data_IF_216031223520
#
_entry.id   IF_216031223520
#
_cell.length_a   1.000
_cell.length_b   1.000
_cell.length_c   1.000
_cell.angle_alpha   90.00
_cell.angle_beta   90.00
_cell.angle_gamma   90.00
#
_symmetry.space_group_name_H-M   'P 1'
#
loop_
_entity.id
_entity.type
_entity.pdbx_description
1 polymer ?
#
# COMPACT_ATOMS: atom_id res chain seq x y z
N UNK A 1 -9.81 5.49 -18.72
CA UNK A 1 -10.57 3.92 -18.43
C UNK A 1 -9.62 2.86 -17.86
N UNK A 2 -10.44 2.61 -16.53
CA UNK A 2 -9.31 1.69 -16.02
C UNK A 2 -9.76 0.48 -16.99
N UNK A 3 -8.18 0.34 -17.02
CA UNK A 3 -8.34 -1.60 -17.81
C UNK A 3 -7.63 -2.91 -16.54
N UNK A 4 -8.38 -3.78 -17.17
CA UNK A 4 -8.60 -4.60 -15.80
C UNK A 4 -6.96 -5.34 -16.29
N UNK A 5 -6.75 -5.33 -14.76
CA UNK A 5 -4.93 -6.03 -14.71
C UNK A 5 -4.89 -7.60 -15.64
N UNK A 6 -4.24 -7.52 -16.39
CA UNK A 6 -3.64 -9.12 -16.96
C UNK A 6 -3.31 -9.92 -15.84
N UNK A 7 -3.30 -11.48 -15.51
CA UNK A 7 -3.14 -12.20 -14.43
C UNK A 7 -1.72 -11.96 -13.92
N UNK A 8 -0.32 -11.84 -15.09
CA UNK A 8 0.51 -11.98 -14.68
C UNK A 8 0.46 -10.23 -14.22
N UNK A 9 0.37 -9.22 -14.26
CA UNK A 9 0.39 -8.36 -13.70
C UNK A 9 0.11 -7.86 -12.39
N UNK A 10 -1.08 -9.06 -12.26
CA UNK A 10 -1.39 -8.99 -10.72
C UNK A 10 -0.11 -9.60 -10.24
N UNK A 11 -0.23 -10.95 -10.59
CA UNK A 11 1.11 -11.94 -10.56
C UNK A 11 2.36 -10.81 -9.67
N UNK A 12 2.64 -9.84 -10.66
CA UNK A 12 3.82 -8.72 -10.05
C UNK A 12 3.64 -8.21 -9.16
N UNK A 13 2.47 -7.82 -9.01
CA UNK A 13 1.85 -6.72 -8.17
C UNK A 13 2.11 -6.91 -6.92
N UNK A 14 1.19 -8.23 -6.87
CA UNK A 14 1.16 -9.18 -5.62
C UNK A 14 2.73 -9.70 -5.47
N UNK A 15 3.49 -10.17 -6.11
CA UNK A 15 4.81 -10.09 -6.17
C UNK A 15 5.99 -9.19 -5.36
N UNK A 16 5.48 -7.97 -6.17
CA UNK A 16 6.49 -6.84 -5.73
C UNK A 16 5.90 -6.60 -4.25
N UNK A 17 4.87 -6.28 -3.76
CA UNK A 17 4.62 -6.14 -2.43
C UNK A 17 4.69 -6.70 -1.58
N UNK A 18 4.84 -8.16 -1.76
CA UNK A 18 4.49 -9.43 -0.67
C UNK A 18 6.58 -9.51 -0.35
N UNK A 19 6.98 -9.83 -1.24
CA UNK A 19 8.08 -10.19 -1.60
C UNK A 19 9.11 -10.05 -0.05
N UNK A 20 9.08 -8.18 -0.16
CA UNK A 20 10.09 -7.65 0.58
C UNK A 20 9.25 -7.76 2.06
N UNK A 21 8.56 -8.14 2.34
CA UNK A 21 7.80 -8.53 3.38
C UNK A 21 8.78 -9.25 4.12
N UNK A 22 9.18 -10.53 3.42
CA UNK A 22 9.69 -12.15 4.31
C UNK A 22 10.89 -11.43 4.87
N UNK A 23 11.68 -10.37 4.57
CA UNK A 23 12.57 -9.44 4.49
C UNK A 23 12.98 -8.75 6.26
N UNK A 24 11.21 -8.65 6.91
CA UNK A 24 11.15 -7.81 8.15
C UNK A 24 10.70 -8.84 9.17
N UNK A 25 10.83 -8.39 10.47
CA UNK A 25 10.28 -9.38 11.63
C UNK A 25 8.80 -9.22 11.60
N UNK A 26 8.02 -10.18 12.10
CA UNK A 26 6.95 -10.09 11.92
C UNK A 26 5.74 -9.26 12.06
N UNK A 27 6.38 -8.86 13.47
CA UNK A 27 5.68 -7.40 14.10
C UNK A 27 5.72 -6.07 13.23
N UNK A 28 6.65 -6.16 12.14
CA UNK A 28 6.96 -4.62 11.35
C UNK A 28 6.40 -5.11 10.19
N UNK A 29 6.25 -5.98 9.42
CA UNK A 29 5.50 -6.79 8.07
C UNK A 29 4.39 -6.61 8.42
N UNK A 30 3.69 -6.98 9.26
CA UNK A 30 2.49 -6.60 9.74
C UNK A 30 2.17 -5.04 9.81
N UNK A 31 2.51 -4.47 10.68
CA UNK A 31 2.98 -3.14 11.23
C UNK A 31 2.36 -2.05 9.46
N UNK A 32 3.65 -2.67 8.42
CA UNK A 32 3.48 -2.23 7.46
C UNK A 32 2.57 -2.54 6.30
N UNK A 33 1.70 -3.58 6.62
CA UNK A 33 0.87 -4.18 5.91
C UNK A 33 -0.73 -3.31 6.42
N UNK A 34 -0.66 -3.28 7.56
CA UNK A 34 -1.76 -2.44 8.25
C UNK A 34 -1.74 -1.29 7.28
N UNK A 35 -0.50 -0.24 7.82
CA UNK A 35 -0.37 1.43 6.96
C UNK A 35 -0.77 0.86 5.64
N UNK A 36 -0.38 0.14 4.80
CA UNK A 36 -0.48 0.30 3.45
C UNK A 36 -2.37 0.60 3.30
N UNK A 37 -2.58 -0.98 3.73
CA UNK A 37 -4.26 -1.24 4.01
C UNK A 37 -5.25 0.26 4.62
N UNK A 38 -4.45 0.43 5.49
CA UNK A 38 -4.76 1.95 6.24
C UNK A 38 -5.29 3.48 4.91
N UNK A 39 -3.86 3.14 3.91
CA UNK A 39 -4.07 4.24 2.97
C UNK A 39 -5.06 4.41 1.88
N UNK A 40 -5.03 3.23 1.51
CA UNK A 40 -5.29 2.29 0.38
C UNK A 40 -6.62 2.75 0.62
N UNK A 41 -7.24 1.54 1.79
CA UNK A 41 -8.97 2.03 2.40
C UNK A 41 -9.46 3.42 2.32
N UNK A 42 -8.46 4.19 2.64
CA UNK A 42 -8.71 5.54 2.75
C UNK A 42 -8.98 6.51 1.49
N UNK A 43 -8.14 6.68 0.69
CA UNK A 43 -7.96 6.85 -0.42
C UNK A 43 -8.83 6.40 -1.31
N UNK A 44 -9.24 5.01 -1.49
CA UNK A 44 -10.48 4.84 -2.59
C UNK A 44 -11.80 5.57 -2.05
N UNK A 45 -11.84 5.09 -0.49
CA UNK A 45 -13.56 5.70 -0.07
C UNK A 45 -13.24 7.50 -0.40
N UNK A 46 -12.08 7.58 -0.05
CA UNK A 46 -12.39 9.70 -0.41
C UNK A 46 -11.99 9.42 -1.97
N UNK A 47 -11.87 8.69 -2.78
CA UNK A 47 -12.22 9.19 -4.57
C UNK A 47 -13.49 9.05 -4.93
N UNK A 48 -14.41 7.87 -4.29
CA UNK A 48 -15.39 7.64 -4.18
C UNK A 48 -16.26 8.28 -3.78
N UNK A 49 -15.48 9.12 -2.90
CA UNK A 49 -17.11 10.05 -2.08
C UNK A 49 -17.15 11.65 -2.69
N UNK A 50 -15.38 11.86 -3.17
CA UNK A 50 -15.64 13.02 -4.06
C UNK A 50 -15.47 13.31 -5.51
N UNK A 51 -15.11 12.15 -6.35
CA UNK A 51 -14.71 11.55 -7.66
C UNK A 51 -15.86 10.71 -8.46
N UNK A 52 -16.11 10.35 -7.41
CA UNK A 52 -17.42 8.79 -8.28
C UNK A 52 -16.51 8.04 -8.48
N UNK A 53 -14.97 7.69 -8.42
CA UNK A 53 -14.29 6.51 -9.30
C UNK A 53 -12.90 7.17 -8.84
N UNK A 54 -11.95 6.10 -9.51
CA UNK A 54 -10.79 6.59 -9.39
C UNK A 54 -9.80 6.60 -10.72
N UNK A 55 -8.70 7.87 -10.88
CA UNK A 55 -7.60 7.88 -11.91
C UNK A 55 -6.71 6.90 -11.84
N UNK A 56 -5.75 6.84 -13.05
CA UNK A 56 -4.48 6.68 -13.02
C UNK A 56 -3.30 7.36 -11.93
N UNK A 57 -3.88 8.71 -11.85
CA UNK A 57 -2.89 9.65 -10.95
C UNK A 57 -3.31 9.16 -9.82
N UNK A 58 -4.67 8.88 -9.37
CA UNK A 58 -4.66 9.36 -8.04
C UNK A 58 -4.14 7.46 -7.59
N UNK A 59 -4.25 6.92 -8.79
CA UNK A 59 -3.71 5.20 -7.84
C UNK A 59 -2.50 5.44 -7.37
N UNK A 60 -1.33 6.28 -8.46
CA UNK A 60 -0.04 7.02 -8.47
C UNK A 60 0.17 7.31 -7.34
N UNK A 61 -0.54 8.40 -6.93
CA UNK A 61 -0.79 9.31 -5.14
C UNK A 61 -1.08 8.22 -4.35
N UNK A 62 -1.55 7.10 -4.08
CA UNK A 62 -2.12 6.12 -3.04
C UNK A 62 -1.01 5.12 -3.41
N UNK A 63 -0.23 5.15 -4.20
CA UNK A 63 1.28 4.32 -3.91
C UNK A 63 1.95 4.84 -3.08
N UNK A 64 2.16 6.08 -3.84
CA UNK A 64 2.84 6.74 -3.02
C UNK A 64 3.13 7.18 -1.44
N UNK A 65 1.99 7.84 -1.05
CA UNK A 65 1.26 7.73 0.43
C UNK A 65 1.73 6.46 0.71
N UNK A 66 1.16 5.63 0.58
CA UNK A 66 1.41 3.71 1.02
C UNK A 66 2.95 3.73 1.31
N UNK A 67 3.88 3.99 0.33
CA UNK A 67 5.12 3.53 0.50
C UNK A 67 5.66 4.91 2.05
N UNK A 68 5.13 5.63 1.73
CA UNK A 68 5.43 6.81 2.82
C UNK A 68 5.14 6.53 4.11
N UNK A 69 3.62 6.01 4.12
CA UNK A 69 2.81 5.35 5.04
C UNK A 69 3.71 3.76 5.46
N UNK A 70 3.85 3.29 4.82
CA UNK A 70 4.83 1.94 5.15
C UNK A 70 6.29 2.44 5.79
N UNK A 71 6.71 3.51 5.25
CA UNK A 71 8.71 3.83 5.97
C UNK A 71 8.12 4.63 7.21
N UNK A 72 7.24 4.82 7.59
CA UNK A 72 6.53 5.56 9.32
C UNK A 72 6.67 4.09 9.90
N UNK A 73 5.78 3.35 9.28
CA UNK A 73 5.13 2.31 10.18
C UNK A 73 6.60 1.48 10.32
N UNK A 74 7.28 1.61 9.74
CA UNK A 74 8.86 0.43 9.82
C UNK A 74 9.78 1.20 10.37
N UNK A 75 9.88 2.61 10.46
CA UNK A 75 10.63 3.38 11.52
C UNK A 75 9.87 3.30 13.16
N UNK A 76 8.95 3.71 13.04
CA UNK A 76 8.14 3.75 14.19
C UNK A 76 8.72 2.15 15.41
N UNK A 77 8.34 0.85 14.48
CA UNK A 77 7.88 -0.34 14.78
C UNK A 77 10.08 -0.61 15.12
N UNK A 78 10.96 -0.43 14.76
CA UNK A 78 11.98 -0.46 14.66
C UNK A 78 12.30 0.84 16.39
N UNK A 79 11.75 1.60 16.21
CA UNK A 79 11.76 2.89 18.02
C UNK A 79 11.22 1.92 18.86
N UNK A 80 10.26 0.49 18.95
CA UNK A 80 9.48 0.14 19.72
C UNK A 80 10.47 -0.92 19.80
N UNK A 81 11.19 -1.31 19.30
CA UNK A 81 12.04 -2.83 19.52
C UNK A 81 13.57 -2.78 20.01
N UNK A 82 14.16 -0.87 19.81
CA UNK A 82 15.01 -0.61 20.30
C UNK A 82 15.25 -0.51 22.15
#
# INVERSE_FOLDING_TARGET
VARPLAPAGLALAVASGLLPLLLLPPAAALCALLAAAAVTTWSARLFQRRLGGYTGDLLGATQQASELAIYLALLAASRLAS
#
